data_IF_725018894773
#
_entry.id   IF_725018894773
#
_cell.length_a   1.000
_cell.length_b   1.000
_cell.length_c   1.000
_cell.angle_alpha   90.00
_cell.angle_beta   90.00
_cell.angle_gamma   90.00
#
_symmetry.space_group_name_H-M   'P 1'
#
loop_
_entity.id
_entity.type
_entity.pdbx_description
1 polymer ?
#
# COMPACT_ATOMS: atom_id res chain seq x y z
N UNK A 1 1.10 16.77 -1.68
CA UNK A 1 0.34 15.25 -2.29
C UNK A 1 1.21 14.22 -1.21
N UNK A 2 0.62 13.46 -0.98
CA UNK A 2 1.52 12.46 -0.26
C UNK A 2 1.74 10.89 -0.31
N UNK A 3 2.84 11.05 -0.74
CA UNK A 3 3.44 9.46 -1.33
C UNK A 3 3.88 8.42 -0.08
N UNK A 4 2.96 7.12 0.05
CA UNK A 4 3.19 5.87 1.12
C UNK A 4 4.22 5.28 0.62
N UNK A 5 5.42 5.44 1.06
CA UNK A 5 6.67 4.62 0.77
C UNK A 5 6.94 3.48 2.21
N UNK A 6 7.44 2.34 1.28
CA UNK A 6 8.50 1.27 1.61
C UNK A 6 9.81 1.23 1.66
N UNK A 7 10.69 1.67 2.14
CA UNK A 7 11.82 1.67 1.87
C UNK A 7 13.06 0.98 1.70
N UNK A 8 12.29 -0.27 1.52
CA UNK A 8 12.40 -1.50 1.17
C UNK A 8 11.70 -2.49 0.38
N UNK A 9 11.18 -1.50 -0.60
CA UNK A 9 10.33 -2.02 -1.80
C UNK A 9 10.97 -1.06 -2.99
N UNK A 10 11.64 -1.49 -3.68
CA UNK A 10 12.12 -1.41 -5.25
C UNK A 10 11.33 -0.62 -5.86
N UNK A 11 9.93 -0.95 -6.11
CA UNK A 11 9.03 0.03 -6.85
C UNK A 11 8.62 0.98 -5.90
N UNK A 12 8.27 0.92 -4.57
CA UNK A 12 8.33 2.36 -4.29
C UNK A 12 9.47 3.11 -4.17
N UNK A 13 11.01 3.20 -4.59
CA UNK A 13 11.87 3.60 -4.56
C UNK A 13 12.04 3.88 -5.89
N UNK A 14 11.92 3.61 -6.84
CA UNK A 14 11.62 3.84 -8.18
C UNK A 14 10.46 4.83 -8.31
N UNK A 15 9.26 4.78 -7.85
CA UNK A 15 8.53 5.93 -8.15
C UNK A 15 8.42 6.93 -7.59
N UNK A 16 9.52 7.17 -5.97
CA UNK A 16 9.60 8.35 -5.74
C UNK A 16 10.84 8.76 -6.46
N UNK A 17 11.65 8.37 -7.11
CA UNK A 17 12.40 9.08 -7.88
C UNK A 17 11.77 8.98 -9.17
N UNK A 18 10.97 8.71 -9.63
CA UNK A 18 10.30 9.37 -10.27
C UNK A 18 9.46 10.55 -10.34
N UNK A 19 9.58 10.86 -9.06
CA UNK A 19 8.46 12.00 -9.16
C UNK A 19 9.73 13.19 -8.92
N UNK A 20 10.71 12.61 -8.18
CA UNK A 20 11.90 13.50 -8.02
C UNK A 20 12.40 14.39 -9.02
N UNK A 21 12.28 13.17 -10.29
CA UNK A 21 12.38 13.27 -11.58
C UNK A 21 11.82 14.67 -12.43
N UNK A 22 10.75 14.52 -11.90
CA UNK A 22 9.94 15.40 -12.34
C UNK A 22 9.75 16.77 -11.74
N UNK A 23 10.82 17.43 -10.89
CA UNK A 23 10.64 18.34 -9.30
C UNK A 23 9.15 18.22 -8.44
N UNK A 24 8.75 17.17 -8.24
CA UNK A 24 6.87 17.13 -7.74
C UNK A 24 8.16 16.51 -6.31
N UNK A 25 7.63 17.53 -5.42
CA UNK A 25 8.12 17.41 -3.86
C UNK A 25 7.12 16.41 -2.98
N UNK A 26 6.88 15.47 -2.96
CA UNK A 26 5.40 14.57 -2.23
C UNK A 26 5.93 15.00 -0.43
N UNK A 27 5.02 14.91 0.40
CA UNK A 27 5.41 14.12 1.61
C UNK A 27 5.61 13.11 2.10
N UNK A 28 6.62 12.34 2.30
CA UNK A 28 7.21 10.84 2.23
C UNK A 28 6.15 10.46 3.38
N UNK A 29 5.33 9.58 3.74
CA UNK A 29 4.52 9.09 4.71
C UNK A 29 5.32 7.20 4.62
N UNK A 30 6.03 7.00 5.49
CA UNK A 30 6.45 5.68 5.82
C UNK A 30 5.43 4.74 6.80
N UNK A 31 4.59 4.21 5.99
CA UNK A 31 3.26 3.55 6.06
C UNK A 31 3.94 1.97 7.42
N UNK A 32 4.58 1.77 7.36
CA UNK A 32 5.19 0.51 8.47
C UNK A 32 4.89 1.03 9.58
N UNK A 33 6.02 2.46 9.71
CA UNK A 33 6.15 3.17 11.00
C UNK A 33 5.05 4.19 11.25
N UNK A 34 4.25 5.06 10.47
CA UNK A 34 3.18 5.64 10.77
C UNK A 34 1.98 4.88 10.30
N UNK A 35 1.63 4.07 10.83
CA UNK A 35 0.51 3.43 10.87
C UNK A 35 -0.73 4.18 10.56
N UNK A 36 -1.95 3.57 8.99
CA UNK A 36 -3.07 4.21 8.69
C UNK A 36 -4.02 4.21 9.55
N UNK A 37 -4.76 5.05 9.63
CA UNK A 37 -6.29 4.89 10.53
C UNK A 37 -7.27 4.16 9.19
N UNK A 38 -8.35 3.98 10.17
CA UNK A 38 -9.29 3.18 9.52
C UNK A 38 -10.10 3.76 8.37
N UNK A 39 -10.58 5.44 8.84
CA UNK A 39 -10.78 6.23 7.55
C UNK A 39 -9.82 6.71 6.73
N UNK A 40 -8.67 6.76 6.98
CA UNK A 40 -7.64 6.97 5.49
C UNK A 40 -7.23 5.72 4.35
N UNK A 41 -7.70 4.52 5.41
CA UNK A 41 -7.48 3.06 4.45
C UNK A 41 -8.94 3.48 3.41
N UNK A 42 -10.00 3.72 4.29
CA UNK A 42 -11.39 3.83 3.19
C UNK A 42 -11.17 5.18 2.42
N UNK A 43 -10.84 6.05 2.51
CA UNK A 43 -10.33 7.05 1.65
C UNK A 43 -9.84 6.63 0.41
N UNK A 44 -8.17 6.12 0.72
CA UNK A 44 -7.35 5.60 -0.05
C UNK A 44 -7.83 4.66 -1.04
N UNK A 45 -8.77 3.41 -0.19
CA UNK A 45 -9.59 2.47 -1.32
C UNK A 45 -10.49 3.87 -2.28
N UNK A 46 -11.78 4.35 -1.87
CA UNK A 46 -12.46 4.91 -2.89
C UNK A 46 -11.87 6.14 -3.60
N UNK A 47 -10.85 6.82 -3.43
CA UNK A 47 -9.65 6.89 -4.87
C UNK A 47 -8.97 5.87 -5.42
N UNK A 48 -8.87 4.63 -5.45
CA UNK A 48 -8.57 4.21 -5.95
C UNK A 48 -9.46 3.18 -6.83
N UNK A 49 -10.56 3.33 -6.33
CA UNK A 49 -11.90 2.43 -7.16
C UNK A 49 -11.63 1.00 -7.06
N UNK A 50 -10.95 0.56 -5.70
CA UNK A 50 -10.82 -0.57 -5.31
C UNK A 50 -11.18 -1.41 -3.97
N UNK A 51 -11.45 -2.43 -4.11
CA UNK A 51 -12.11 -3.27 -3.24
C UNK A 51 -10.20 -3.62 -1.58
N UNK A 52 -10.55 -3.78 -0.61
CA UNK A 52 -9.35 -4.21 0.33
C UNK A 52 -8.75 -5.02 -0.29
N UNK A 53 -9.30 -6.03 -0.52
CA UNK A 53 -8.74 -7.34 -0.71
C UNK A 53 -7.69 -7.19 -2.20
N UNK A 54 -8.08 -5.96 -2.71
CA UNK A 54 -7.49 -5.67 -4.35
C UNK A 54 -5.79 -5.31 -4.10
N UNK A 55 -5.88 -4.44 -3.30
CA UNK A 55 -5.08 -3.52 -2.28
C UNK A 55 -4.00 -4.57 -1.64
N UNK A 56 -4.94 -6.05 -1.49
CA UNK A 56 -3.46 -6.71 -0.38
C UNK A 56 -2.49 -7.23 -1.25
N UNK A 57 -1.51 -6.90 -0.69
CA UNK A 57 -0.42 -7.91 -1.20
C UNK A 57 -0.24 -9.33 -1.78
N UNK A 58 -0.10 -9.90 -2.75
CA UNK A 58 -0.72 -11.20 -2.77
C UNK A 58 0.78 -12.23 -2.43
N UNK A 59 1.34 -12.09 -1.30
CA UNK A 59 2.28 -12.57 -0.61
C UNK A 59 1.87 -14.30 -0.33
N UNK A 60 2.97 -15.29 0.00
CA UNK A 60 2.77 -16.41 0.07
C UNK A 60 2.35 -16.81 1.32
N UNK A 61 2.78 -15.73 2.47
CA UNK A 61 1.62 -15.25 3.47
C UNK A 61 -0.21 -15.33 3.15
N UNK A 62 -0.08 -14.15 2.45
CA UNK A 62 -1.27 -13.85 2.25
C UNK A 62 -2.48 -14.91 1.48
N UNK A 63 -1.76 -15.71 0.69
CA UNK A 63 -2.30 -17.16 -0.22
C UNK A 63 -2.64 -18.04 1.18
N UNK A 64 -1.82 -18.45 2.12
CA UNK A 64 -1.75 -19.43 3.36
C UNK A 64 -2.92 -19.27 4.26
N UNK A 65 -3.08 -17.75 4.38
CA UNK A 65 -4.32 -16.93 5.24
C UNK A 65 -6.04 -16.75 4.22
N UNK A 66 -5.52 -16.80 3.04
CA UNK A 66 -7.01 -17.54 2.31
C UNK A 66 -7.20 -18.81 2.19
N UNK A 67 -6.59 -19.69 2.34
CA UNK A 67 -6.62 -20.85 1.69
C UNK A 67 -6.87 -21.66 3.34
N UNK A 68 -6.75 -20.96 4.54
CA UNK A 68 -7.12 -21.05 6.07
C UNK A 68 -8.62 -20.53 6.38
N UNK A 69 -8.77 -19.59 5.70
CA UNK A 69 -10.43 -18.91 5.99
C UNK A 69 -11.20 -19.56 4.63
N UNK A 70 -10.42 -20.33 3.65
CA UNK A 70 -11.67 -20.98 3.16
C UNK A 70 -11.83 -22.30 3.65
N UNK A 71 -10.82 -22.85 4.11
CA UNK A 71 -11.28 -24.37 5.36
C UNK A 71 -11.87 -24.34 6.17
N UNK A 72 -12.30 -23.05 6.13
CA UNK A 72 -13.17 -23.41 7.75
C UNK A 72 -14.30 -22.87 7.44
N UNK A 73 -15.02 -23.01 6.64
CA UNK A 73 -16.42 -22.81 5.77
C UNK A 73 -16.79 -23.78 5.20
#
# INVERSE_FOLDING_TARGET
>A
MIYYHNPKCRKSREGLTFLKDRNIQPEIRDYLKERLTHHELRSILEKLDMRPDELMRKTRRYTRLKLREKAKR
#
